data_IF_621964508647
#
_entry.id   IF_621964508647
#
_cell.length_a   1.000
_cell.length_b   1.000
_cell.length_c   1.000
_cell.angle_alpha   90.00
_cell.angle_beta   90.00
_cell.angle_gamma   90.00
#
_symmetry.space_group_name_H-M   'P 1'
#
loop_
_entity.id
_entity.type
_entity.pdbx_description
1 polymer ?
#
# COMPACT_ATOMS: atom_id res chain seq x y z
N UNK A 1 26.99 -6.84 11.67
CA UNK A 1 26.41 -6.88 10.42
C UNK A 1 25.15 -6.41 9.52
N UNK A 2 25.39 -5.74 8.71
CA UNK A 2 24.10 -5.12 8.37
C UNK A 2 22.19 -5.85 7.69
N UNK A 3 21.67 -6.07 8.21
CA UNK A 3 21.35 -7.10 7.84
C UNK A 3 20.57 -7.13 6.38
N UNK A 4 20.35 -8.84 5.61
CA UNK A 4 19.94 -8.79 4.37
C UNK A 4 18.49 -7.89 4.22
N UNK A 5 18.46 -7.38 3.00
CA UNK A 5 17.18 -6.90 2.55
C UNK A 5 15.90 -7.95 2.91
N UNK A 6 15.77 -9.45 2.61
CA UNK A 6 15.04 -9.99 3.29
C UNK A 6 14.91 -10.11 4.64
N UNK A 7 16.15 -9.84 5.38
CA UNK A 7 15.76 -10.32 6.69
C UNK A 7 15.27 -8.70 7.34
N UNK A 8 15.28 -7.46 6.38
CA UNK A 8 14.27 -6.48 6.71
C UNK A 8 12.85 -6.87 6.41
N UNK A 9 12.50 -7.06 4.93
CA UNK A 9 11.22 -7.21 4.73
C UNK A 9 10.97 -8.58 5.84
N UNK A 10 11.24 -9.35 6.28
CA UNK A 10 10.49 -10.65 7.17
C UNK A 10 10.34 -9.51 8.65
N UNK A 11 11.23 -8.81 8.98
CA UNK A 11 11.21 -8.40 9.97
C UNK A 11 9.65 -7.31 9.80
N UNK A 12 9.86 -6.48 8.77
CA UNK A 12 8.46 -5.71 8.52
C UNK A 12 7.30 -6.43 8.68
N UNK A 13 7.22 -7.51 8.26
CA UNK A 13 6.11 -8.64 8.13
C UNK A 13 5.89 -8.57 9.19
N UNK A 14 6.53 -8.62 10.49
CA UNK A 14 6.33 -9.13 11.86
C UNK A 14 5.93 -7.62 12.51
N UNK A 15 6.21 -6.65 11.50
CA UNK A 15 5.23 -5.44 12.51
C UNK A 15 3.82 -5.46 12.06
N UNK A 16 3.16 -6.47 11.15
CA UNK A 16 1.96 -6.25 10.81
C UNK A 16 1.15 -7.09 11.55
N UNK A 17 1.04 -6.62 13.47
CA UNK A 17 0.59 -7.85 14.04
C UNK A 17 -1.12 -6.50 14.24
N UNK A 18 -2.29 -7.53 14.58
CA UNK A 18 -3.50 -6.74 15.02
C UNK A 18 -3.27 -6.67 16.06
N UNK A 19 -2.26 -6.98 16.86
CA UNK A 19 -2.44 -6.92 18.62
C UNK A 19 -1.78 -5.26 19.02
N UNK A 20 -1.33 -5.23 17.98
CA UNK A 20 0.25 -3.85 18.29
C UNK A 20 0.20 -2.94 16.58
N UNK A 21 -0.79 -2.28 16.48
CA UNK A 21 -0.99 -1.56 15.31
C UNK A 21 0.47 -1.02 15.00
N UNK A 22 0.73 -1.72 13.54
CA UNK A 22 1.83 -0.45 13.11
C UNK A 22 1.23 0.87 12.60
N UNK A 23 2.44 2.30 13.52
CA UNK A 23 1.88 3.26 12.60
C UNK A 23 3.15 3.45 11.61
N UNK A 24 2.60 3.76 10.30
CA UNK A 24 2.76 4.12 8.95
C UNK A 24 3.37 5.42 8.65
N UNK A 25 3.94 6.11 8.87
CA UNK A 25 4.49 8.04 8.65
C UNK A 25 4.79 7.59 6.46
N UNK A 26 4.17 8.57 6.40
CA UNK A 26 3.90 8.84 4.35
C UNK A 26 4.94 10.02 4.87
N UNK A 27 6.33 9.62 4.22
CA UNK A 27 7.43 10.41 3.66
C UNK A 27 7.48 10.80 2.14
N UNK A 28 7.98 11.68 1.91
CA UNK A 28 7.84 12.58 0.14
C UNK A 28 9.22 12.90 -0.01
N UNK A 29 10.43 13.42 0.32
CA UNK A 29 11.48 13.62 0.23
C UNK A 29 12.50 13.54 1.04
N UNK A 30 13.77 13.60 0.85
CA UNK A 30 14.80 13.16 1.85
C UNK A 30 14.89 13.75 3.06
N UNK A 31 14.35 14.87 3.29
CA UNK A 31 14.16 15.89 4.52
C UNK A 31 13.51 15.37 5.69
N UNK A 32 12.30 15.00 4.98
CA UNK A 32 10.97 14.13 5.87
C UNK A 32 11.45 12.69 5.82
N UNK A 33 12.08 11.87 5.40
CA UNK A 33 12.38 11.06 5.40
C UNK A 33 13.57 10.55 6.42
N UNK A 34 14.61 11.61 6.51
CA UNK A 34 15.83 11.69 7.07
C UNK A 34 15.23 12.46 8.89
N UNK A 35 14.17 12.97 8.90
CA UNK A 35 13.76 13.32 10.46
C UNK A 35 12.73 12.34 10.97
N UNK A 36 12.35 11.61 9.93
CA UNK A 36 11.09 10.64 10.36
C UNK A 36 12.12 9.12 11.22
N UNK A 37 13.01 8.97 10.13
CA UNK A 37 14.14 7.99 10.05
C UNK A 37 14.59 7.46 11.86
N UNK A 38 14.93 9.28 12.16
CA UNK A 38 16.50 9.43 13.20
C UNK A 38 15.20 9.42 14.40
N UNK A 39 14.04 9.34 14.71
CA UNK A 39 13.12 9.16 15.80
C UNK A 39 13.08 7.69 16.28
N UNK A 40 13.31 7.72 17.53
CA UNK A 40 13.28 5.93 17.73
C UNK A 40 12.14 5.53 18.11
N UNK A 41 11.16 5.60 17.95
CA UNK A 41 9.76 5.30 17.73
C UNK A 41 9.44 4.88 16.59
N UNK A 42 10.40 5.44 15.96
CA UNK A 42 9.99 4.81 14.06
C UNK A 42 10.55 3.17 13.56
N UNK A 43 9.31 2.42 13.52
CA UNK A 43 9.60 1.20 13.65
C UNK A 43 9.80 0.93 11.77
N UNK A 44 8.94 1.40 10.99
CA UNK A 44 8.91 1.12 9.72
C UNK A 44 8.36 2.86 8.98
N UNK A 45 8.97 2.83 7.54
CA UNK A 45 8.37 4.41 6.78
C UNK A 45 8.01 3.47 5.20
N UNK A 46 6.41 4.26 5.14
CA UNK A 46 5.70 4.43 3.51
C UNK A 46 6.41 5.53 3.07
N UNK A 47 6.32 5.51 1.86
CA UNK A 47 6.03 6.70 0.66
C UNK A 47 4.58 6.89 0.72
N UNK A 48 4.27 7.89 0.04
CA UNK A 48 3.54 8.28 -0.57
C UNK A 48 3.33 9.01 -2.17
N UNK A 49 3.02 8.49 -3.25
CA UNK A 49 2.83 9.02 -4.46
C UNK A 49 2.33 10.63 -4.62
N UNK A 50 0.59 10.97 -4.14
CA UNK A 50 0.48 11.95 -3.66
C UNK A 50 1.59 13.07 -3.36
N UNK A 51 2.14 12.45 -2.62
CA UNK A 51 2.79 13.74 -1.54
C UNK A 51 4.01 13.95 -2.41
N UNK A 52 4.45 12.42 -2.98
CA UNK A 52 5.60 12.97 -4.01
C UNK A 52 5.28 13.53 -5.01
N UNK A 53 4.51 13.52 -5.90
CA UNK A 53 3.85 14.03 -6.96
C UNK A 53 3.60 15.60 -6.67
N UNK A 54 3.08 16.00 -5.38
CA UNK A 54 2.93 17.44 -5.07
C UNK A 54 4.65 18.28 -5.03
N UNK A 55 5.30 17.49 -4.26
CA UNK A 55 6.77 18.22 -4.65
C UNK A 55 7.39 18.10 -5.93
N UNK A 56 7.18 17.88 -6.79
CA UNK A 56 7.32 17.62 -8.05
C UNK A 56 6.14 19.01 -9.05
N UNK A 57 5.19 19.18 -8.45
CA UNK A 57 4.12 19.99 -9.64
C UNK A 57 3.96 19.61 -10.20
N UNK A 58 3.27 18.62 -10.07
CA UNK A 58 2.09 17.44 -10.79
C UNK A 58 0.99 16.59 -9.86
N UNK A 59 0.14 16.72 -10.72
CA UNK A 59 -1.04 15.50 -10.08
C UNK A 59 -0.77 14.01 -9.79
N UNK A 60 -0.92 13.62 -8.98
CA UNK A 60 -0.49 12.07 -8.78
C UNK A 60 -0.91 11.29 -9.81
N UNK A 61 -2.16 11.37 -10.32
CA UNK A 61 -2.57 11.11 -11.87
C UNK A 61 -1.80 10.56 -12.64
N UNK A 62 -0.85 11.93 -12.59
CA UNK A 62 0.14 12.07 -13.82
C UNK A 62 1.81 11.65 -12.94
N UNK A 63 2.18 11.20 -12.17
CA UNK A 63 3.33 10.90 -11.54
C UNK A 63 3.91 9.66 -12.38
N UNK A 64 4.90 9.89 -13.03
CA UNK A 64 5.79 8.55 -14.37
C UNK A 64 6.31 7.84 -13.09
N UNK A 65 6.34 6.61 -14.12
CA UNK A 65 7.40 5.63 -13.56
C UNK A 65 9.16 5.77 -12.94
N UNK A 66 9.01 6.73 -13.73
CA UNK A 66 10.79 7.29 -13.55
C UNK A 66 10.62 8.19 -12.45
N UNK A 67 9.63 9.12 -12.68
CA UNK A 67 9.50 10.16 -11.55
C UNK A 67 9.42 9.53 -10.28
N UNK A 68 8.68 8.57 -9.89
CA UNK A 68 8.75 7.85 -8.71
C UNK A 68 9.94 7.52 -8.07
N UNK A 69 10.18 6.28 -8.92
CA UNK A 69 11.15 5.53 -8.91
C UNK A 69 12.66 6.31 -8.58
N UNK A 70 12.62 8.39 -9.15
CA UNK A 70 14.40 8.70 -8.62
C UNK A 70 13.58 8.81 -7.70
N UNK A 71 12.42 9.44 -6.94
CA UNK A 71 12.21 9.72 -5.50
C UNK A 71 12.27 8.67 -4.74
N UNK A 72 11.62 7.88 -5.04
CA UNK A 72 11.79 6.51 -3.73
C UNK A 72 13.37 6.40 -3.93
N UNK A 73 14.59 6.42 -4.84
CA UNK A 73 15.76 6.16 -4.98
C UNK A 73 16.53 7.51 -3.89
N UNK A 74 15.71 8.38 -3.78
CA UNK A 74 16.41 9.51 -3.20
C UNK A 74 16.43 9.27 -1.50
N UNK A 75 14.81 8.99 -1.67
CA UNK A 75 13.76 8.96 0.02
C UNK A 75 14.79 7.73 0.55
N UNK A 76 14.78 6.80 0.31
CA UNK A 76 15.18 5.32 0.59
C UNK A 76 16.74 5.15 0.97
N UNK A 77 17.16 6.27 0.15
CA UNK A 77 18.85 6.27 0.27
C UNK A 77 18.67 7.20 1.51
N UNK A 78 18.11 8.56 1.73
CA UNK A 78 18.36 9.26 3.36
C UNK A 78 18.10 8.18 4.24
N UNK A 79 16.67 7.64 4.34
CA UNK A 79 16.58 6.65 5.17
C UNK A 79 17.66 5.82 5.69
N UNK A 80 18.44 5.03 4.75
CA UNK A 80 19.39 3.92 5.06
C UNK A 80 20.47 4.69 5.65
N UNK A 81 20.80 5.81 4.88
CA UNK A 81 22.26 6.85 5.64
C UNK A 81 21.52 7.06 7.12
N UNK A 82 20.50 6.95 7.71
CA UNK A 82 20.07 7.49 9.05
C UNK A 82 19.96 5.93 9.97
N UNK A 83 19.19 5.27 9.33
CA UNK A 83 18.67 3.79 9.91
C UNK A 83 19.27 2.70 8.58
N UNK A 84 20.39 1.97 8.75
CA UNK A 84 20.27 0.91 7.51
C UNK A 84 19.36 -0.22 7.70
N UNK A 85 18.82 -0.67 8.44
CA UNK A 85 17.77 -1.86 9.19
C UNK A 85 16.61 -1.36 9.01
N UNK A 86 15.95 0.15 8.99
CA UNK A 86 14.72 0.65 9.00
C UNK A 86 14.20 -0.33 7.18
N UNK A 87 13.09 -0.53 7.93
CA UNK A 87 12.22 -1.47 6.91
C UNK A 87 11.87 0.04 5.71
N UNK A 88 11.30 0.13 4.54
CA UNK A 88 10.63 1.21 3.51
C UNK A 88 9.81 0.31 2.30
N UNK A 89 8.70 0.65 3.00
CA UNK A 89 7.49 0.06 2.08
C UNK A 89 7.09 1.18 1.27
N UNK A 90 6.84 1.29 -0.21
CA UNK A 90 6.73 2.24 -1.19
C UNK A 90 5.18 2.39 -1.94
N UNK A 91 4.77 3.09 -2.01
CA UNK A 91 3.20 3.43 -2.79
C UNK A 91 4.11 3.33 -4.33
N UNK A 92 3.28 2.37 -5.31
CA UNK A 92 3.26 2.48 -6.60
C UNK A 92 2.30 2.16 -7.24
N UNK A 93 1.30 2.54 -6.56
CA UNK A 93 0.08 3.09 -7.34
C UNK A 93 -0.73 1.99 -8.15
N UNK A 94 -0.59 1.38 -9.16
CA UNK A 94 -1.68 0.80 -9.65
C UNK A 94 -0.48 -0.34 -10.13
N UNK A 95 0.93 -0.05 -10.52
CA UNK A 95 2.41 -0.42 -10.26
C UNK A 95 2.94 -0.08 -11.92
N UNK A 96 2.06 1.12 -12.35
CA UNK A 96 3.03 1.43 -13.85
C UNK A 96 2.98 1.15 -15.03
N UNK A 97 1.96 -0.04 -15.41
CA UNK A 97 2.17 -1.55 -16.17
C UNK A 97 0.84 -1.86 -16.46
N UNK A 98 0.31 -1.71 -17.52
CA UNK A 98 -0.28 -2.48 -18.23
C UNK A 98 -0.94 -4.14 -18.38
N UNK A 99 0.14 -4.26 -18.34
CA UNK A 99 0.77 -5.62 -18.28
C UNK A 99 1.36 -6.37 -17.11
N UNK A 100 1.02 -7.59 -16.79
CA UNK A 100 2.18 -8.64 -15.92
C UNK A 100 3.57 -8.15 -16.15
N UNK A 101 4.15 -8.45 -17.07
CA UNK A 101 5.90 -8.06 -17.00
C UNK A 101 6.48 -6.64 -16.91
N UNK A 102 5.64 -5.38 -17.25
CA UNK A 102 6.00 -4.12 -16.56
C UNK A 102 5.79 -4.02 -15.06
N UNK A 103 5.00 -4.60 -14.78
CA UNK A 103 4.88 -4.76 -13.18
C UNK A 103 5.88 -5.49 -12.53
N UNK A 104 6.03 -6.94 -13.21
CA UNK A 104 6.92 -7.39 -12.54
C UNK A 104 8.53 -7.15 -12.55
N UNK A 105 8.88 -6.14 -13.72
CA UNK A 105 9.64 -5.24 -13.92
C UNK A 105 10.00 -3.89 -12.57
N UNK A 106 8.86 -3.23 -12.54
CA UNK A 106 8.54 -2.15 -11.31
C UNK A 106 8.76 -2.29 -9.87
N UNK A 107 8.56 -3.90 -9.96
CA UNK A 107 8.74 -4.68 -8.44
C UNK A 107 9.81 -4.65 -8.23
N UNK A 108 10.82 -5.11 -9.58
CA UNK A 108 12.10 -5.64 -9.26
C UNK A 108 13.13 -4.46 -9.36
N UNK A 109 12.49 -3.44 -9.64
CA UNK A 109 13.62 -2.16 -9.68
C UNK A 109 13.13 -1.18 -8.33
N UNK A 110 11.87 -1.16 -7.53
CA UNK A 110 11.38 -1.11 -6.46
C UNK A 110 13.02 -1.74 -5.23
N UNK A 111 12.80 -2.56 -5.61
CA UNK A 111 13.43 -3.83 -4.73
C UNK A 111 14.96 -3.49 -5.33
N UNK A 112 15.26 -3.68 -6.12
CA UNK A 112 16.82 -2.88 -6.15
C UNK A 112 16.71 -1.55 -5.29
N UNK A 113 16.34 -0.72 -5.65
CA UNK A 113 16.38 0.65 -4.54
C UNK A 113 16.21 0.29 -3.06
N UNK A 114 15.97 -0.75 -2.57
CA UNK A 114 15.83 -1.29 -1.62
C UNK A 114 14.40 -1.20 -0.45
N UNK A 115 13.47 -0.81 -1.42
CA UNK A 115 12.18 -1.37 -0.52
C UNK A 115 11.92 -2.45 -0.42
N UNK A 116 10.96 -2.89 0.57
CA UNK A 116 11.22 -3.87 1.35
C UNK A 116 9.63 -4.07 0.93
N UNK A 117 8.78 -3.63 0.77
CA UNK A 117 7.22 -4.06 0.90
C UNK A 117 6.86 -2.52 -0.17
N UNK A 118 5.36 -2.97 -0.44
CA UNK A 118 4.72 -1.90 -1.39
C UNK A 118 3.40 -1.73 -1.32
N UNK A 119 2.41 -0.99 -1.91
CA UNK A 119 1.20 -0.56 -1.48
C UNK A 119 0.71 -1.14 -3.03
N UNK A 120 -0.55 -1.56 -3.66
CA UNK A 120 -0.57 -1.57 -5.15
C UNK A 120 -1.97 -1.98 -4.95
N UNK A 121 -2.49 -1.11 -5.74
CA UNK A 121 -3.93 -0.76 -5.95
C UNK A 121 -4.59 -1.61 -6.91
N UNK A 122 -6.06 -1.76 -7.12
CA UNK A 122 -6.57 -2.76 -8.40
C UNK A 122 -7.30 -2.16 -9.30
N UNK A 123 -6.86 -0.71 -9.26
CA UNK A 123 -7.25 0.34 -10.06
C UNK A 123 -6.60 0.40 -11.34
N UNK A 124 -7.02 0.12 -12.64
CA UNK A 124 -6.44 0.77 -13.79
C UNK A 124 -6.77 2.04 -14.13
N UNK A 125 -5.10 3.03 -13.61
CA UNK A 125 -5.08 4.16 -14.33
C UNK A 125 -5.20 4.56 -15.00
N UNK A 126 -4.42 3.98 -15.98
CA UNK A 126 -4.91 4.32 -17.59
C UNK A 126 -6.26 4.52 -18.32
N UNK A 127 -6.82 3.88 -17.49
CA UNK A 127 -8.19 3.22 -18.27
C UNK A 127 -9.53 3.93 -17.17
N UNK A 128 -8.60 4.31 -16.18
CA UNK A 128 -9.47 5.12 -15.54
C UNK A 128 -10.62 4.32 -14.50
N UNK A 129 -10.51 3.04 -14.57
CA UNK A 129 -12.07 1.68 -14.08
C UNK A 129 -11.21 0.76 -13.15
N UNK A 130 -11.79 -0.05 -12.44
CA UNK A 130 -11.67 -0.97 -11.39
C UNK A 130 -11.04 -2.24 -12.03
N UNK A 131 -10.24 -2.61 -12.01
CA UNK A 131 -9.58 -4.22 -12.58
C UNK A 131 -10.97 -4.82 -12.12
N UNK A 132 -11.08 -5.90 -12.85
CA UNK A 132 -11.72 -7.29 -12.46
C UNK A 132 -11.24 -8.33 -11.44
N UNK A 133 -11.78 -8.89 -10.79
CA UNK A 133 -11.19 -9.89 -9.88
C UNK A 133 -10.02 -10.78 -10.02
N UNK A 134 -10.29 -11.33 -10.92
CA UNK A 134 -9.19 -12.19 -11.86
C UNK A 134 -8.12 -11.29 -12.38
N UNK A 135 -8.01 -10.43 -12.77
CA UNK A 135 -6.68 -9.50 -13.21
C UNK A 135 -5.86 -8.95 -11.79
N UNK A 136 -6.92 -8.46 -11.14
CA UNK A 136 -6.01 -8.32 -9.35
C UNK A 136 -5.86 -9.22 -8.76
N UNK A 137 -5.87 -10.13 -8.56
CA UNK A 137 -5.56 -11.51 -8.31
C UNK A 137 -4.20 -11.61 -9.16
N UNK A 138 -4.03 -11.79 -10.15
CA UNK A 138 -2.71 -12.43 -11.50
C UNK A 138 -1.91 -11.31 -10.65
N UNK A 139 -2.14 -9.43 -10.68
CA UNK A 139 -1.11 -8.92 -10.36
C UNK A 139 -0.74 -9.01 -8.80
N UNK A 140 -1.42 -9.59 -7.81
CA UNK A 140 -0.89 -10.05 -6.70
C UNK A 140 -0.18 -10.57 -6.80
N UNK A 141 0.08 -11.54 -7.68
CA UNK A 141 0.85 -13.11 -7.37
C UNK A 141 1.86 -12.74 -8.64
N UNK A 142 1.61 -11.65 -9.44
CA UNK A 142 2.77 -11.02 -10.08
C UNK A 142 4.02 -10.36 -9.10
N UNK A 143 3.27 -9.90 -8.14
CA UNK A 143 4.08 -9.00 -7.31
C UNK A 143 5.12 -10.20 -6.47
N UNK A 144 4.39 -10.66 -5.64
CA UNK A 144 4.93 -11.82 -4.58
C UNK A 144 6.14 -12.76 -5.49
N UNK A 145 5.44 -13.31 -6.88
CA UNK A 145 6.55 -13.95 -7.64
C UNK A 145 7.86 -12.85 -8.21
N UNK A 146 7.58 -11.83 -8.58
CA UNK A 146 8.96 -10.98 -9.14
C UNK A 146 9.27 -10.35 -7.70
N UNK A 147 9.33 -10.00 -6.62
CA UNK A 147 9.75 -10.23 -5.39
C UNK A 147 10.96 -11.23 -5.07
N UNK A 148 10.48 -12.71 -5.09
CA UNK A 148 10.87 -13.78 -5.04
C UNK A 148 12.13 -13.76 -5.60
N UNK A 149 11.66 -13.88 -7.09
CA UNK A 149 13.22 -13.43 -7.97
C UNK A 149 13.88 -12.45 -8.17
N UNK A 150 13.69 -11.48 -7.49
CA UNK A 150 14.27 -10.48 -6.74
C UNK A 150 15.48 -11.04 -5.47
N UNK A 151 14.94 -11.94 -5.11
CA UNK A 151 15.92 -12.26 -3.42
C UNK A 151 15.15 -11.58 -2.77
N UNK A 152 14.05 -10.84 -2.70
CA UNK A 152 13.14 -10.53 -1.41
C UNK A 152 11.45 -11.81 -1.23
N UNK A 153 11.83 -12.68 -1.00
CA UNK A 153 10.79 -13.59 -0.83
C UNK A 153 9.75 -13.14 0.34
N UNK A 154 10.38 -12.28 1.21
CA UNK A 154 9.49 -12.04 2.62
C UNK A 154 9.16 -10.45 2.14
N UNK A 155 8.65 -10.09 0.58
CA UNK A 155 8.45 -9.00 0.51
C UNK A 155 6.87 -8.44 0.67
N UNK A 156 6.55 -7.28 1.04
CA UNK A 156 5.18 -7.12 2.06
C UNK A 156 4.19 -6.40 1.33
N UNK A 157 3.88 -6.65 0.35
CA UNK A 157 2.80 -6.04 -0.67
C UNK A 157 1.83 -5.97 0.17
N UNK A 158 1.20 -4.89 0.55
CA UNK A 158 0.00 -4.22 0.88
C UNK A 158 -1.20 -4.12 -0.04
N UNK A 159 -1.63 -5.09 -0.67
CA UNK A 159 -2.88 -5.31 -1.47
C UNK A 159 -4.04 -3.81 -1.59
N UNK A 160 -4.35 -2.67 -2.23
CA UNK A 160 -5.23 -2.26 -1.72
C UNK A 160 -6.08 -2.32 -3.09
N UNK A 161 -8.06 -2.47 -2.75
CA UNK A 161 -9.10 -1.78 -3.27
C UNK A 161 -9.53 -1.03 -3.05
N UNK A 162 -9.51 -0.43 -4.25
CA UNK A 162 -10.48 0.91 -4.61
C UNK A 162 -12.05 0.41 -4.92
N UNK A 163 -12.76 -0.55 -4.57
CA UNK A 163 -13.57 -1.09 -5.06
C UNK A 163 -15.28 -0.36 -4.14
N UNK A 164 -14.84 0.34 -3.12
CA UNK A 164 -15.80 1.43 -2.44
C UNK A 164 -15.73 2.50 -3.03
N UNK A 165 -15.08 2.81 -4.01
CA UNK A 165 -15.63 4.27 -4.94
C UNK A 165 -16.01 3.50 -6.51
N UNK A 166 -16.98 2.20 -6.54
CA UNK A 166 -17.27 2.29 -7.63
C UNK A 166 -18.91 2.49 -7.38
N UNK A 167 -19.38 2.54 -8.54
CA UNK A 167 -21.23 2.90 -8.16
C UNK A 167 -21.61 1.43 -8.20
N UNK A 168 -22.37 1.03 -6.91
CA UNK A 168 -23.42 0.14 -7.02
C UNK A 168 -22.75 -1.32 -6.25
N UNK A 169 -21.08 -0.88 -5.63
CA UNK A 169 -20.09 -1.70 -5.03
C UNK A 169 -20.39 -1.42 -3.22
N UNK A 170 -20.16 -2.81 -2.74
CA UNK A 170 -19.97 -2.89 -1.54
C UNK A 170 -18.94 -3.24 -0.59
N UNK A 171 -19.43 -2.95 0.80
CA UNK A 171 -17.86 -3.75 2.00
C UNK A 171 -17.91 -5.32 1.43
N UNK A 172 -19.37 -5.82 0.80
CA UNK A 172 -18.95 -7.56 0.31
C UNK A 172 -17.94 -7.77 -0.10
N UNK A 173 -17.72 -6.58 -1.35
CA UNK A 173 -17.11 -6.79 -2.52
C UNK A 173 -16.02 -6.43 -1.71
N UNK A 174 -15.72 -5.41 -1.64
CA UNK A 174 -14.13 -5.17 -0.41
C UNK A 174 -13.42 -6.45 0.35
N UNK A 175 -14.16 -7.24 0.74
CA UNK A 175 -13.84 -8.30 1.84
C UNK A 175 -13.67 -9.45 0.86
N UNK A 176 -14.61 -9.48 -0.23
CA UNK A 176 -13.98 -10.59 -1.51
C UNK A 176 -12.70 -10.67 -1.73
N UNK A 177 -12.49 -9.40 -2.35
CA UNK A 177 -11.44 -8.94 -3.04
C UNK A 177 -9.90 -9.42 -1.80
N UNK A 178 -10.19 -8.65 -0.87
CA UNK A 178 -9.40 -8.85 0.58
C UNK A 178 -9.06 -10.18 0.57
N UNK A 179 -9.57 -11.08 1.05
CA UNK A 179 -9.97 -12.39 0.59
C UNK A 179 -8.96 -12.77 -0.08
N UNK A 180 -9.22 -12.72 -1.47
CA UNK A 180 -8.75 -12.95 -2.54
C UNK A 180 -7.64 -12.71 -2.96
N UNK A 181 -6.95 -11.64 -2.27
CA UNK A 181 -5.12 -11.18 -2.36
C UNK A 181 -5.19 -11.39 -1.19
N UNK A 182 -4.96 -11.83 -0.31
CA UNK A 182 -4.61 -12.81 0.80
C UNK A 182 -4.06 -14.05 0.09
N UNK A 183 -5.40 -14.79 0.04
CA UNK A 183 -4.81 -16.34 -0.67
C UNK A 183 -3.77 -16.00 -1.95
N UNK A 184 -3.74 -15.14 -2.44
CA UNK A 184 -2.87 -14.94 -3.75
C UNK A 184 -1.04 -14.58 -3.09
N UNK A 185 -1.29 -13.71 -1.83
CA UNK A 185 -0.27 -13.88 -1.05
C UNK A 185 0.14 -12.52 -0.87
N UNK A 186 -0.70 -11.77 -0.88
CA UNK A 186 -1.24 -10.24 -0.06
C UNK A 186 -0.29 -9.99 1.25
N UNK A 187 0.47 -9.74 2.13
CA UNK A 187 1.01 -9.57 3.09
C UNK A 187 -0.34 -8.75 4.22
N UNK A 188 -1.28 -8.13 3.72
CA UNK A 188 -2.34 -6.97 4.62
C UNK A 188 -2.87 -6.47 2.75
N UNK A 189 -3.70 -6.44 3.34
CA UNK A 189 -4.84 -5.69 2.78
C UNK A 189 -5.25 -4.24 2.99
N UNK A 190 -5.53 -3.38 2.23
CA UNK A 190 -5.96 -2.21 2.55
C UNK A 190 -7.39 -1.71 1.60
N UNK A 191 -8.56 -1.09 2.14
CA UNK A 191 -9.62 -1.20 1.94
C UNK A 191 -9.80 0.33 1.89
N UNK A 192 -9.78 1.17 0.57
CA UNK A 192 -9.83 2.67 0.47
C UNK A 192 -11.62 3.38 0.05
N UNK A 193 -12.27 3.73 0.93
CA UNK A 193 -13.45 4.43 0.61
C UNK A 193 -13.95 3.93 2.00
N UNK A 194 -15.41 3.99 1.52
CA UNK A 194 -16.41 3.69 2.23
C UNK A 194 -17.32 5.12 2.83
N UNK A 195 -18.53 5.37 3.67
CA UNK A 195 -19.01 6.20 3.62
C UNK A 195 -18.30 6.64 4.89
N UNK A 196 -18.13 8.09 5.23
CA UNK A 196 -18.62 9.05 5.94
C UNK A 196 -17.17 9.01 6.41
N UNK A 197 -16.20 9.77 6.46
CA UNK A 197 -14.95 10.24 7.35
C UNK A 197 -15.50 11.80 7.46
N UNK A 198 -15.82 11.69 9.08
CA UNK A 198 -16.09 12.87 9.71
C UNK A 198 -15.64 14.01 10.33
N UNK A 199 -14.03 13.91 9.41
CA UNK A 199 -12.64 14.74 9.73
C UNK A 199 -12.84 15.98 8.83
N UNK A 200 -13.80 16.37 8.02
CA UNK A 200 -14.02 17.67 7.60
C UNK A 200 -14.64 18.49 8.40
N UNK A 201 -13.88 19.48 8.95
CA UNK A 201 -14.48 20.79 8.89
C UNK A 201 -15.44 21.44 8.07
N UNK A 202 -16.42 21.73 9.08
CA UNK A 202 -18.23 21.82 8.89
C UNK A 202 -18.36 23.01 8.35
N UNK A 203 -18.91 22.81 7.11
CA UNK A 203 -19.54 23.62 6.12
C UNK A 203 -20.33 23.47 5.24
N UNK A 204 -21.88 22.84 5.03
CA UNK A 204 -22.94 22.98 3.89
C UNK A 204 -23.85 22.29 4.15
N UNK A 205 -24.98 22.80 4.81
CA UNK A 205 -26.16 21.39 4.88
C UNK A 205 -26.53 21.25 3.74
N UNK A 206 -27.32 19.40 4.00
CA UNK A 206 -28.64 18.81 3.37
C UNK A 206 -28.51 17.70 4.26
N UNK A 207 -29.95 18.37 4.53
CA UNK A 207 -30.84 17.12 5.05
C UNK A 207 -30.92 16.18 4.99
N UNK A 208 -30.67 14.92 5.93
CA UNK A 208 -30.18 13.24 6.23
C UNK A 208 -31.55 12.70 6.14
N UNK A 209 -32.06 12.08 5.06
CA UNK A 209 -32.96 10.91 5.43
C UNK A 209 -32.23 9.48 5.89
N UNK A 210 -32.97 8.56 6.38
CA UNK A 210 -32.46 7.59 7.59
C UNK A 210 -31.12 6.71 6.99
N UNK A 211 -30.33 6.32 7.86
CA UNK A 211 -29.33 6.07 7.25
C UNK A 211 -28.96 4.25 7.61
N UNK A 212 -28.21 3.79 6.87
CA UNK A 212 -28.08 1.88 7.40
C UNK A 212 -27.20 2.14 8.08
N UNK A 213 -27.27 1.41 9.32
CA UNK A 213 -26.74 1.61 10.03
C UNK A 213 -25.35 0.14 9.75
N UNK A 214 -24.57 0.75 10.67
CA UNK A 214 -23.12 -0.52 11.03
C UNK A 214 -23.97 -1.18 11.87
N UNK A 215 -24.41 -2.23 11.47
CA UNK A 215 -24.95 -3.62 12.44
C UNK A 215 -24.66 -4.81 12.25
N UNK A 216 -23.86 -5.67 13.53
CA UNK A 216 -23.89 -6.95 13.23
C UNK A 216 -23.30 -8.08 12.75
N UNK A 217 -23.46 -8.08 11.11
CA UNK A 217 -23.17 -9.07 10.38
C UNK A 217 -21.79 -9.31 10.00
N UNK A 218 -21.06 -7.94 9.73
CA UNK A 218 -19.63 -7.63 9.61
C UNK A 218 -18.35 -7.43 10.29
N UNK A 219 -18.76 -7.37 11.63
CA UNK A 219 -18.09 -7.48 12.58
C UNK A 219 -17.56 -8.88 12.75
N UNK A 220 -18.73 -10.04 12.86
CA UNK A 220 -18.65 -11.15 13.45
C UNK A 220 -17.73 -11.85 11.90
N UNK A 221 -17.91 -11.61 10.81
CA UNK A 221 -17.35 -12.04 9.98
C UNK A 221 -15.27 -11.56 9.88
N UNK A 222 -15.62 -10.35 10.43
CA UNK A 222 -13.72 -9.99 10.13
C UNK A 222 -13.37 -10.13 11.43
N UNK A 223 -13.85 -9.90 12.73
CA UNK A 223 -13.42 -10.72 13.88
C UNK A 223 -12.92 -12.20 14.08
N UNK A 224 -14.02 -12.79 13.62
CA UNK A 224 -13.75 -14.73 13.48
C UNK A 224 -12.52 -14.79 12.39
N UNK A 225 -12.21 -14.06 11.46
CA UNK A 225 -10.95 -14.37 10.24
C UNK A 225 -9.39 -13.28 11.44
N UNK A 226 -9.72 -12.06 11.45
CA UNK A 226 -8.21 -11.52 11.81
C UNK A 226 -8.58 -11.87 13.55
N UNK A 227 -8.83 -12.12 14.10
CA UNK A 227 -9.10 -12.46 15.70
C UNK A 227 -8.52 -14.15 16.05
N UNK A 228 -9.50 -15.05 14.94
CA UNK A 228 -9.60 -16.72 15.54
C UNK A 228 -8.41 -16.80 14.53
N UNK A 229 -7.35 -16.62 14.23
CA UNK A 229 -5.89 -17.66 13.54
C UNK A 229 -5.01 -17.50 14.81
#
# INVERSE_FOLDING_TARGET
MTPSQNQIAKHFRTLHNPQDPLILTNVYDASTASIIASLPTTRAIATASFAVAATLGVDDENLTKDQNLSALQIIISAVHRVNPALPVTVDLQDGYGNDLPALAATIKEAIALGAVGCNLEDMDNAAGTLRSLDEAVARVRTVVEAAREAGCPDFALNARTDVLFQEGKTLADAIERGKAFLVAGACTVFVWGGTRWTGGVEGGGADFGEGVGWEGECEDEFERWVLGG
#
